data_IF_788904937783
#
_entry.id   IF_788904937783
#
_cell.length_a   1.000
_cell.length_b   1.000
_cell.length_c   1.000
_cell.angle_alpha   90.00
_cell.angle_beta   90.00
_cell.angle_gamma   90.00
#
_symmetry.space_group_name_H-M   'P 1'
#
loop_
_entity.id
_entity.type
_entity.pdbx_description
1 polymer ?
#
# COMPACT_ATOMS: atom_id res chain seq x y z
N UNK A 1 -53.59 14.69 76.34
CA UNK A 1 -52.81 15.14 75.10
C UNK A 1 -52.19 14.13 74.34
N UNK A 2 -52.18 13.83 73.39
CA UNK A 2 -51.78 12.33 72.19
C UNK A 2 -50.50 12.92 71.58
N UNK A 3 -49.69 12.35 71.63
CA UNK A 3 -48.60 12.75 70.46
C UNK A 3 -48.91 11.50 69.31
N UNK A 4 -49.05 11.47 68.55
CA UNK A 4 -49.42 11.18 67.27
C UNK A 4 -47.44 10.85 66.63
N UNK A 5 -47.01 9.89 66.57
CA UNK A 5 -45.94 8.92 66.53
C UNK A 5 -46.09 9.21 64.91
N UNK A 6 -46.25 9.78 63.99
CA UNK A 6 -45.70 10.06 62.25
C UNK A 6 -44.68 9.22 62.04
N UNK A 7 -45.04 7.75 61.35
CA UNK A 7 -44.02 6.93 60.61
C UNK A 7 -43.83 7.53 59.48
N UNK A 8 -42.62 8.10 59.13
CA UNK A 8 -42.11 8.61 57.78
C UNK A 8 -41.78 6.88 56.96
N UNK A 9 -42.41 6.82 55.58
CA UNK A 9 -42.05 5.45 54.70
C UNK A 9 -40.74 5.91 54.26
N UNK A 10 -39.76 4.48 54.69
CA UNK A 10 -38.39 4.63 54.30
C UNK A 10 -38.54 4.25 52.83
N UNK A 11 -38.26 4.67 52.02
CA UNK A 11 -37.48 4.95 50.55
C UNK A 11 -37.07 3.46 50.49
N UNK A 12 -36.94 2.76 49.05
CA UNK A 12 -36.25 1.37 49.15
C UNK A 12 -35.44 1.69 48.37
N UNK A 13 -33.64 1.79 48.88
CA UNK A 13 -32.88 1.96 48.43
C UNK A 13 -32.46 0.70 47.43
N UNK A 14 -32.72 1.55 46.23
CA UNK A 14 -32.29 0.78 45.01
C UNK A 14 -30.55 0.30 45.06
N UNK A 15 -30.32 -1.18 44.85
CA UNK A 15 -28.70 -1.58 44.81
C UNK A 15 -27.55 -0.58 44.09
N UNK A 16 -26.69 0.33 44.31
CA UNK A 16 -25.75 1.02 43.46
C UNK A 16 -25.04 -0.15 42.65
N UNK A 17 -25.06 0.39 40.68
CA UNK A 17 -24.53 -0.27 40.20
C UNK A 17 -23.04 -0.77 40.59
N UNK A 18 -22.64 -1.84 40.15
CA UNK A 18 -21.44 -2.42 40.45
C UNK A 18 -20.12 -1.51 39.82
N UNK A 19 -19.31 -0.75 41.03
CA UNK A 19 -17.98 0.37 39.87
C UNK A 19 -17.55 -0.54 38.38
N UNK A 20 -17.87 0.17 37.60
CA UNK A 20 -16.53 -0.07 36.49
C UNK A 20 -15.53 -1.04 36.89
N UNK A 21 -15.63 -1.73 36.35
CA UNK A 21 -13.93 -2.77 36.51
C UNK A 21 -13.17 -2.23 35.74
N UNK A 22 -12.13 -1.94 36.79
CA UNK A 22 -10.98 -0.41 36.39
C UNK A 22 -10.45 -1.35 35.12
N UNK A 23 -10.78 0.17 34.66
CA UNK A 23 -10.56 0.27 33.33
C UNK A 23 -8.98 0.59 33.23
N UNK A 24 -8.04 -0.41 32.48
CA UNK A 24 -6.69 0.03 32.74
C UNK A 24 -6.33 1.39 32.42
N UNK A 25 -5.96 2.10 33.25
CA UNK A 25 -5.52 3.66 32.92
C UNK A 25 -4.89 3.72 31.60
N UNK A 26 -5.43 4.78 30.81
CA UNK A 26 -4.65 5.33 29.60
C UNK A 26 -3.39 5.78 29.92
N UNK A 27 -2.02 4.72 29.45
CA UNK A 27 -0.78 5.01 29.66
C UNK A 27 -0.52 5.83 28.24
N UNK A 28 -0.05 7.09 28.24
CA UNK A 28 0.17 8.15 27.16
C UNK A 28 1.19 7.37 26.50
N UNK A 29 2.44 6.91 27.01
CA UNK A 29 3.35 5.80 26.30
C UNK A 29 2.67 4.26 25.49
N UNK A 30 1.92 4.73 24.62
CA UNK A 30 1.75 3.83 24.04
C UNK A 30 1.82 1.77 24.15
N UNK A 31 1.26 1.37 25.56
CA UNK A 31 1.30 0.20 25.18
C UNK A 31 0.47 -0.68 24.36
N UNK A 32 0.63 -0.61 23.28
CA UNK A 32 -0.13 -1.62 22.34
C UNK A 32 -0.98 -2.84 22.97
N UNK A 33 -1.43 -3.74 23.13
CA UNK A 33 -1.95 -4.44 23.69
C UNK A 33 -0.77 -5.72 22.72
N UNK A 34 -0.26 -6.50 23.65
CA UNK A 34 0.19 -7.74 23.19
C UNK A 34 -0.33 -8.54 22.37
N UNK A 35 -1.59 -8.75 22.24
CA UNK A 35 -2.84 -9.50 21.54
C UNK A 35 -2.28 -9.01 20.11
N UNK A 36 -2.84 -7.65 20.06
CA UNK A 36 -4.17 -6.43 19.50
C UNK A 36 -2.70 -6.20 18.41
N UNK A 37 -1.29 -6.18 18.30
CA UNK A 37 -0.25 -6.00 18.02
C UNK A 37 -0.02 -7.43 17.28
N UNK A 38 -0.05 -8.21 17.64
CA UNK A 38 0.26 -10.13 16.93
C UNK A 38 -1.38 -9.93 16.25
N UNK A 39 -2.25 -9.62 16.10
CA UNK A 39 -3.64 -9.96 15.32
C UNK A 39 -3.24 -8.65 14.58
N UNK A 40 -2.51 -7.80 14.69
CA UNK A 40 -2.28 -6.77 13.61
C UNK A 40 -0.97 -7.66 12.68
N UNK A 41 -0.23 -7.60 12.72
CA UNK A 41 0.90 -8.22 12.28
C UNK A 41 0.67 -10.00 11.55
N UNK A 42 -0.60 -10.35 12.00
CA UNK A 42 -1.31 -11.48 11.58
C UNK A 42 -2.02 -11.27 9.79
N UNK A 43 -2.11 -10.48 10.14
CA UNK A 43 -3.21 -9.69 8.73
C UNK A 43 -2.47 -9.69 7.74
N UNK A 44 -2.79 -10.32 6.36
CA UNK A 44 -2.22 -10.17 5.13
C UNK A 44 -1.99 -9.17 5.06
N UNK A 45 -0.81 -8.64 3.86
CA UNK A 45 -0.27 -7.18 3.25
C UNK A 45 -1.59 -7.21 2.35
N UNK A 46 -1.88 -6.24 2.99
CA UNK A 46 -3.14 -5.38 1.98
C UNK A 46 -2.49 -5.13 0.34
N UNK A 47 -3.47 -5.23 -0.43
CA UNK A 47 -3.07 -5.24 -2.04
C UNK A 47 -3.74 -3.81 -2.21
N UNK A 48 -2.81 -3.23 -3.62
CA UNK A 48 -3.79 -2.67 -4.57
C UNK A 48 -5.65 -2.62 -5.18
N UNK A 49 -5.21 -3.78 -5.29
CA UNK A 49 -6.28 -4.54 -5.80
C UNK A 49 -7.78 -4.12 -4.81
N UNK A 50 -6.84 -4.71 -3.60
CA UNK A 50 -7.82 -4.91 -2.76
C UNK A 50 -8.96 -3.13 -2.28
N UNK A 51 -7.96 -2.05 -2.38
CA UNK A 51 -7.93 -0.95 -2.23
C UNK A 51 -8.98 -0.05 -3.44
N UNK A 52 -8.54 -0.25 -4.60
CA UNK A 52 -8.62 0.52 -6.14
C UNK A 52 -9.04 -0.88 -6.92
N UNK A 53 -9.58 -0.46 -7.68
CA UNK A 53 -9.70 -0.88 -9.16
C UNK A 53 -9.26 -1.07 -9.94
N UNK A 54 -8.05 -2.07 -10.08
CA UNK A 54 -6.91 -2.12 -11.07
C UNK A 54 -6.96 -3.08 -11.96
N UNK A 55 -6.63 -2.53 -13.71
CA UNK A 55 -6.18 -3.34 -14.70
C UNK A 55 -5.00 -3.76 -15.19
N UNK A 56 -4.44 -4.93 -15.47
CA UNK A 56 -2.92 -5.35 -16.17
C UNK A 56 -2.17 -4.98 -15.29
N UNK A 57 -2.00 -4.59 -13.88
CA UNK A 57 -1.42 -3.99 -13.06
C UNK A 57 -0.15 -5.04 -12.63
N UNK A 58 1.08 -4.66 -12.68
CA UNK A 58 2.40 -5.67 -12.56
C UNK A 58 2.11 -6.10 -11.00
N UNK A 59 2.54 -7.35 -10.78
CA UNK A 59 2.66 -7.57 -9.53
C UNK A 59 3.70 -6.69 -8.66
N UNK A 60 4.42 -6.09 -9.18
CA UNK A 60 5.00 -5.00 -8.07
C UNK A 60 4.74 -4.02 -7.91
N UNK A 61 3.85 -3.27 -8.86
CA UNK A 61 2.82 -2.35 -8.19
C UNK A 61 1.09 -2.66 -7.57
N UNK A 62 1.12 -3.96 -7.66
CA UNK A 62 0.38 -4.81 -6.86
C UNK A 62 0.34 -4.86 -5.28
N UNK A 63 1.26 -5.09 -5.04
CA UNK A 63 1.92 -5.24 -3.89
C UNK A 63 3.30 -4.12 -3.40
N UNK A 64 3.11 -3.13 -2.34
CA UNK A 64 3.80 -2.36 -2.01
C UNK A 64 5.12 -2.76 -0.98
N UNK A 65 4.83 -3.75 -0.29
CA UNK A 65 5.81 -4.42 0.47
C UNK A 65 7.09 -4.93 -0.89
N UNK A 66 6.77 -4.76 -2.10
CA UNK A 66 8.07 -5.24 -3.20
C UNK A 66 8.70 -3.88 -3.74
N UNK A 67 8.61 -2.50 -3.04
CA UNK A 67 9.35 -1.53 -2.81
C UNK A 67 10.40 -1.42 -1.41
N UNK A 68 11.59 -2.22 -2.16
CA UNK A 68 12.46 -2.10 -1.10
C UNK A 68 13.91 -1.11 -1.06
N UNK A 69 14.74 -0.54 -0.27
CA UNK A 69 15.81 -0.04 -0.56
C UNK A 69 15.57 1.44 -0.24
N UNK A 70 14.71 1.76 0.45
CA UNK A 70 14.21 2.98 0.48
C UNK A 70 14.91 3.85 1.49
N UNK A 71 15.11 5.03 1.74
CA UNK A 71 15.93 5.92 3.03
C UNK A 71 15.19 5.65 4.12
N UNK A 72 14.31 5.42 4.26
CA UNK A 72 13.33 5.07 5.76
C UNK A 72 13.54 3.69 6.03
N UNK A 73 14.28 2.97 5.36
CA UNK A 73 13.87 1.51 5.55
C UNK A 73 15.67 1.08 5.90
N UNK A 74 16.37 1.79 4.89
CA UNK A 74 17.91 1.46 5.22
C UNK A 74 18.62 2.15 5.76
N UNK A 75 18.52 3.83 5.85
CA UNK A 75 19.39 4.63 6.30
C UNK A 75 19.50 4.58 7.82
N UNK A 76 21.04 4.56 8.28
CA UNK A 76 21.35 4.07 9.31
C UNK A 76 22.40 5.96 9.55
N UNK A 77 21.73 6.78 8.80
CA UNK A 77 22.50 8.17 8.96
C UNK A 77 22.04 9.01 10.44
N UNK A 78 22.87 9.66 10.95
CA UNK A 78 22.05 10.66 12.33
C UNK A 78 20.81 11.44 11.76
N UNK A 79 20.07 12.07 12.26
CA UNK A 79 19.36 13.15 11.70
C UNK A 79 20.08 14.05 11.91
N UNK A 80 21.25 14.82 12.29
CA UNK A 80 21.80 15.64 12.69
C UNK A 80 22.76 16.15 11.20
N UNK A 81 22.53 15.03 10.82
CA UNK A 81 23.72 14.59 9.69
C UNK A 81 22.90 15.08 7.81
N UNK A 82 21.61 14.82 8.06
CA UNK A 82 20.81 14.76 7.06
C UNK A 82 20.88 15.81 6.02
N UNK A 83 21.23 15.95 4.33
CA UNK A 83 20.99 16.87 3.14
C UNK A 83 19.73 16.75 2.83
N UNK A 84 19.09 17.76 1.72
CA UNK A 84 18.38 18.10 1.61
C UNK A 84 18.58 16.90 -0.12
N UNK A 85 19.49 16.34 -0.39
CA UNK A 85 19.81 15.59 -1.35
C UNK A 85 19.35 14.13 -0.54
N UNK A 86 19.16 13.92 0.91
CA UNK A 86 19.02 12.33 1.17
C UNK A 86 17.24 12.61 1.45
N UNK A 87 16.15 13.21 1.01
CA UNK A 87 15.50 13.56 1.27
C UNK A 87 14.36 12.59 -0.46
N UNK A 88 15.02 13.23 -1.55
CA UNK A 88 15.14 12.03 -3.01
C UNK A 88 15.27 11.30 -2.67
N UNK A 89 13.87 10.00 -2.99
CA UNK A 89 13.80 8.78 -2.62
C UNK A 89 14.17 7.73 -0.86
N UNK A 90 13.72 8.84 -0.34
CA UNK A 90 13.11 8.94 1.45
C UNK A 90 11.80 7.79 1.75
N UNK A 91 11.21 8.09 0.79
CA UNK A 91 10.25 7.26 1.33
C UNK A 91 9.43 6.76 -0.27
N UNK A 92 9.03 4.88 0.40
CA UNK A 92 8.56 4.20 -1.01
C UNK A 92 7.48 4.66 -1.36
N UNK A 93 7.00 4.14 -2.77
CA UNK A 93 5.98 4.91 -2.79
C UNK A 93 4.57 3.62 -2.63
N UNK A 94 3.71 4.19 -1.63
CA UNK A 94 2.30 3.57 -1.63
C UNK A 94 1.03 3.19 -2.54
N UNK A 95 0.19 2.55 -2.11
CA UNK A 95 -1.13 2.63 -3.12
C UNK A 95 -1.51 3.63 -3.64
N UNK A 96 -1.49 4.50 -3.02
CA UNK A 96 -2.31 5.80 -3.49
C UNK A 96 -1.33 6.60 -4.44
N UNK A 97 -0.50 6.12 -4.59
CA UNK A 97 1.32 7.23 -5.76
C UNK A 97 0.99 6.16 -6.59
N UNK A 98 0.82 4.72 -6.74
CA UNK A 98 0.96 3.41 -8.11
C UNK A 98 -0.07 3.80 -8.78
N UNK A 99 -0.09 3.74 -10.02
CA UNK A 99 -1.37 3.46 -11.13
C UNK A 99 -2.23 2.74 -10.57
N UNK A 100 -2.88 2.71 -11.36
CA UNK A 100 -4.27 1.61 -10.94
C UNK A 100 -4.30 0.36 -12.43
N UNK A 101 -3.74 1.26 -13.19
CA UNK A 101 -3.72 0.34 -14.89
C UNK A 101 -2.34 0.56 -15.38
N UNK A 102 -1.45 -0.23 -16.04
CA UNK A 102 -0.65 -0.35 -16.59
C UNK A 102 -0.81 -0.58 -18.09
N UNK A 103 -0.14 0.40 -18.98
CA UNK A 103 -0.02 -0.62 -20.45
C UNK A 103 1.12 -0.50 -20.87
N UNK A 104 2.12 -1.50 -20.85
CA UNK A 104 3.54 -1.98 -21.73
C UNK A 104 3.27 -1.99 -23.18
N UNK A 105 4.05 -1.11 -23.89
CA UNK A 105 4.71 -1.46 -25.05
C UNK A 105 5.25 -2.51 -25.09
N UNK A 106 5.01 -3.77 -25.60
CA UNK A 106 5.75 -4.89 -25.63
C UNK A 106 6.66 -4.80 -26.96
N UNK A 107 7.88 -4.97 -26.40
CA UNK A 107 8.83 -4.93 -27.89
C UNK A 107 8.93 -6.50 -28.18
N UNK A 108 8.42 -7.37 -28.00
CA UNK A 108 8.98 -8.81 -28.59
C UNK A 108 9.29 -8.69 -29.61
N UNK A 109 8.09 -8.40 -30.75
CA UNK A 109 8.40 -8.46 -32.60
C UNK A 109 9.69 -7.99 -32.68
N UNK A 110 9.59 -6.67 -32.06
CA UNK A 110 10.94 -5.48 -32.73
C UNK A 110 12.57 -6.02 -32.31
N UNK A 111 12.73 -6.56 -30.97
CA UNK A 111 13.15 -7.02 -30.59
C UNK A 111 14.14 -8.94 -30.98
N UNK A 112 12.93 -9.07 -31.61
CA UNK A 112 13.46 -10.45 -32.36
C UNK A 112 13.58 -10.10 -33.83
N UNK A 113 13.11 -8.94 -34.67
CA UNK A 113 13.46 -8.25 -35.66
C UNK A 113 15.06 -7.54 -35.92
N UNK A 114 15.32 -7.19 -34.70
CA UNK A 114 16.70 -6.26 -34.55
C UNK A 114 18.05 -7.18 -33.93
N UNK A 115 17.34 -8.54 -33.65
CA UNK A 115 18.70 -9.37 -33.85
C UNK A 115 19.17 -9.97 -35.25
N UNK A 116 18.35 -9.67 -36.06
CA UNK A 116 18.63 -9.87 -37.39
C UNK A 116 19.73 -9.20 -38.12
N UNK A 117 19.50 -8.00 -37.71
CA UNK A 117 20.43 -7.19 -38.05
C UNK A 117 20.27 -6.07 -39.30
N UNK A 118 20.97 -5.06 -39.49
CA UNK A 118 20.08 -4.60 -40.38
C UNK A 118 20.12 -5.16 -41.73
N UNK A 119 18.82 -4.63 -42.96
CA UNK A 119 18.63 -5.45 -43.91
C UNK A 119 19.42 -5.13 -45.19
N UNK A 120 19.47 -6.09 -45.75
CA UNK A 120 20.36 -5.97 -47.41
C UNK A 120 20.01 -6.94 -48.64
N UNK A 121 19.62 -6.18 -49.52
CA UNK A 121 18.97 -6.60 -50.75
C UNK A 121 20.24 -7.30 -51.21
N UNK A 122 20.12 -9.00 -51.18
CA UNK A 122 20.82 -9.19 -52.50
C UNK A 122 20.07 -10.22 -53.47
N UNK A 123 18.95 -9.52 -53.89
CA UNK A 123 18.01 -10.19 -55.00
C UNK A 123 18.72 -9.84 -56.43
N UNK A 124 18.45 -10.09 -57.46
CA UNK A 124 18.87 -9.90 -58.69
C UNK A 124 17.66 -9.52 -59.63
N UNK A 125 17.72 -8.50 -60.26
CA UNK A 125 16.62 -7.87 -60.99
C UNK A 125 16.27 -8.99 -61.79
N UNK A 126 15.31 -9.45 -62.16
CA UNK A 126 14.71 -10.22 -62.85
C UNK A 126 13.29 -9.96 -63.91
N UNK A 127 12.66 -8.80 -63.33
CA UNK A 127 12.22 -8.42 -64.04
C UNK A 127 12.24 -7.96 -65.48
N UNK A 128 11.23 -8.50 -66.57
CA UNK A 128 11.35 -8.36 -68.20
C UNK A 128 10.93 -6.99 -68.01
N UNK A 129 11.97 -6.14 -69.35
CA UNK A 129 11.61 -4.92 -69.23
C UNK A 129 10.43 -4.87 -70.15
N UNK A 130 9.87 -3.57 -69.71
CA UNK A 130 8.14 -3.06 -70.63
C UNK A 130 8.52 -3.02 -71.80
N UNK A 131 7.96 -3.59 -72.97
CA UNK A 131 7.81 -3.31 -74.25
C UNK A 131 6.93 -1.79 -74.35
N UNK A 132 7.82 -0.75 -74.38
CA UNK A 132 7.00 0.45 -74.51
C UNK A 132 7.46 0.98 -75.50
N UNK A 133 5.59 0.01 -76.85
CA UNK A 133 4.94 0.80 -77.75
C UNK A 133 4.61 2.06 -77.72
N UNK A 134 5.26 2.95 -78.07
CA UNK A 134 4.90 4.44 -78.41
C UNK A 134 4.03 4.28 -79.68
#
# INVERSE_FOLDING_TARGET
>A
MAEGNVTQPQEPSLPLPPPPASQPGFCSATCTDKKSAKEEIAKPNVKTSDLFTTCNLPKRFEHPHWFNGYGCQVSKQHPFYRTSSNEYGWYPPGYYSVPSVFFPAGQTFTNRLSAAGMYRNYSLNTGMDQVGYQ
#
